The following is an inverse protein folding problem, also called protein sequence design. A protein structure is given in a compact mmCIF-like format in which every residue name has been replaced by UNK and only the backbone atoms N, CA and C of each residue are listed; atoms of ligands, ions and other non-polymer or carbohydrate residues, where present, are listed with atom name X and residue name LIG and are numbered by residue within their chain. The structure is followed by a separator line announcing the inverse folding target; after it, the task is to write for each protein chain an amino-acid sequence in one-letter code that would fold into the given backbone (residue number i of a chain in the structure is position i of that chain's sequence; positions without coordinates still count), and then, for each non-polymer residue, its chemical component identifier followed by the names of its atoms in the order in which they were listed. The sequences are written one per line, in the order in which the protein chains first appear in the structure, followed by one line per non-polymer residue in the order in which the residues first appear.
data_IF_521868387577
#
_entry.id   IF_521868387577
#
_cell.length_a   1.000
_cell.length_b   1.000
_cell.length_c   1.000
_cell.angle_alpha   90.00
_cell.angle_beta   90.00
_cell.angle_gamma   90.00
#
_symmetry.space_group_name_H-M   'P 1'
#
loop_
_entity.id
_entity.type
_entity.pdbx_description
1 polymer ?
#
# COMPACT_ATOMS: atom_id res chain seq x y z
N UNK A 1 -11.74 -4.47 43.65
CA UNK A 1 -10.73 -4.52 42.75
C UNK A 1 -10.51 -5.50 41.49
N UNK A 2 -10.64 -6.44 41.73
CA UNK A 2 -10.38 -7.81 41.10
C UNK A 2 -11.08 -7.52 40.05
N UNK A 3 -12.63 -7.67 40.55
CA UNK A 3 -13.81 -8.21 39.29
C UNK A 3 -13.42 -6.70 38.20
N UNK A 4 -12.68 -5.43 38.51
CA UNK A 4 -12.66 -4.56 37.63
C UNK A 4 -11.53 -5.00 36.25
N UNK A 5 -10.68 -5.45 36.94
CA UNK A 5 -9.27 -6.11 36.62
C UNK A 5 -9.57 -6.98 35.32
N UNK A 6 -10.31 -8.35 36.21
CA UNK A 6 -10.69 -9.39 35.16
C UNK A 6 -11.69 -8.32 33.76
N UNK A 7 -12.85 -7.67 34.08
CA UNK A 7 -13.19 -7.50 33.25
C UNK A 7 -12.75 -6.29 31.91
N UNK A 8 -11.57 -6.06 32.64
CA UNK A 8 -10.28 -4.89 31.76
C UNK A 8 -9.97 -6.29 30.58
N UNK A 9 -9.65 -6.96 31.01
CA UNK A 9 -8.52 -8.45 30.75
C UNK A 9 -9.72 -9.05 29.71
N UNK A 10 -10.56 -9.10 29.44
CA UNK A 10 -11.73 -9.66 28.71
C UNK A 10 -11.83 -8.21 27.45
N UNK A 11 -12.78 -7.37 27.57
CA UNK A 11 -12.51 -6.51 26.97
C UNK A 11 -11.32 -6.07 26.15
N UNK A 12 -10.41 -6.09 26.91
CA UNK A 12 -9.15 -5.75 25.70
C UNK A 12 -8.95 -6.40 24.41
N UNK A 13 -8.76 -7.81 24.47
CA UNK A 13 -9.16 -9.06 23.25
C UNK A 13 -10.13 -8.99 22.85
N UNK A 14 -11.56 -8.71 23.68
CA UNK A 14 -12.55 -8.51 22.70
C UNK A 14 -12.65 -7.26 21.78
N UNK A 15 -12.06 -6.33 22.05
CA UNK A 15 -11.68 -5.23 21.18
C UNK A 15 -10.84 -5.36 20.11
N UNK A 16 -9.65 -6.17 20.26
CA UNK A 16 -8.82 -6.32 19.40
C UNK A 16 -9.03 -7.27 18.37
N UNK A 17 -9.88 -8.52 18.70
CA UNK A 17 -10.58 -9.25 17.73
C UNK A 17 -12.06 -8.08 17.08
N UNK A 18 -12.54 -7.83 17.72
CA UNK A 18 -13.18 -6.53 17.23
C UNK A 18 -12.44 -6.06 15.73
N UNK A 19 -11.65 -5.35 16.02
CA UNK A 19 -10.55 -4.26 15.32
C UNK A 19 -10.30 -5.42 13.89
N UNK A 20 -9.93 -6.62 14.26
CA UNK A 20 -9.66 -7.65 12.69
C UNK A 20 -11.16 -8.29 12.19
N UNK A 21 -12.31 -8.60 13.15
CA UNK A 21 -13.08 -8.42 12.64
C UNK A 21 -13.86 -7.15 11.27
N UNK A 22 -13.52 -5.88 12.14
CA UNK A 22 -14.25 -4.80 11.03
C UNK A 22 -13.01 -4.42 10.26
N UNK A 23 -12.10 -4.75 10.33
CA UNK A 23 -11.06 -4.59 9.39
C UNK A 23 -10.99 -5.59 8.04
N UNK A 24 -11.47 -6.56 9.04
CA UNK A 24 -11.88 -7.87 7.51
C UNK A 24 -13.21 -7.85 6.61
N UNK A 25 -14.26 -7.35 7.47
CA UNK A 25 -15.66 -6.72 6.71
C UNK A 25 -15.25 -5.55 5.99
N UNK A 26 -14.65 -4.49 6.32
CA UNK A 26 -13.84 -3.57 4.84
C UNK A 26 -13.51 -4.09 3.68
N UNK A 27 -11.97 -5.14 4.20
CA UNK A 27 -11.18 -5.75 3.10
C UNK A 27 -12.31 -6.40 2.07
N UNK A 28 -13.35 -7.55 2.38
CA UNK A 28 -14.27 -8.06 1.68
C UNK A 28 -15.38 -7.03 1.24
N UNK A 29 -15.86 -5.62 1.52
CA UNK A 29 -16.48 -5.19 0.49
C UNK A 29 -15.72 -4.15 -0.04
N UNK A 30 -14.12 -4.18 -0.03
CA UNK A 30 -13.94 -3.22 -1.09
C UNK A 30 -12.67 -4.04 -2.03
N UNK A 31 -11.67 -4.64 -1.49
CA UNK A 31 -10.60 -5.04 -2.58
C UNK A 31 -11.48 -6.85 -2.76
N UNK A 32 -11.95 -7.24 -2.23
CA UNK A 32 -12.60 -9.07 -1.89
C UNK A 32 -14.10 -8.75 -2.71
N UNK A 33 -14.64 -7.25 -2.75
CA UNK A 33 -15.87 -7.55 -3.60
C UNK A 33 -16.39 -7.71 -5.26
N UNK A 34 -16.37 -8.49 -5.59
CA UNK A 34 -16.34 -8.88 -7.32
C UNK A 34 -16.73 -7.89 -7.59
N UNK A 35 -17.83 -7.22 -7.50
CA UNK A 35 -19.03 -5.82 -8.46
C UNK A 35 -18.60 -4.82 -8.12
N UNK A 36 -17.04 -4.90 -7.32
CA UNK A 36 -16.68 -3.50 -6.67
C UNK A 36 -16.22 -2.95 -7.98
N UNK A 37 -14.76 -3.63 -8.54
CA UNK A 37 -14.07 -3.69 -9.80
C UNK A 37 -14.78 -2.60 -11.13
N UNK A 38 -16.01 -3.44 -11.36
CA UNK A 38 -16.71 -2.37 -12.26
C UNK A 38 -17.24 -1.28 -11.91
N UNK A 39 -17.56 -1.00 -10.85
CA UNK A 39 -18.32 0.21 -10.60
C UNK A 39 -17.27 1.02 -10.46
N UNK A 40 -15.92 0.62 -10.09
CA UNK A 40 -14.93 1.43 -9.81
C UNK A 40 -14.41 2.18 -11.30
N UNK A 41 -14.37 1.06 -12.13
CA UNK A 41 -13.94 1.66 -13.59
C UNK A 41 -15.07 2.60 -13.66
N UNK A 42 -16.36 2.15 -14.35
CA UNK A 42 -17.07 2.95 -14.23
C UNK A 42 -16.90 4.36 -13.71
N UNK A 43 -16.70 4.47 -12.32
CA UNK A 43 -16.32 5.55 -11.81
C UNK A 43 -14.92 6.36 -12.29
N UNK A 44 -13.94 5.92 -12.50
CA UNK A 44 -12.70 6.24 -12.87
C UNK A 44 -13.29 6.21 -14.26
N UNK A 45 -14.17 6.29 -15.11
CA UNK A 45 -14.14 6.23 -16.60
C UNK A 45 -14.96 7.66 -16.78
N UNK A 46 -16.00 7.55 -15.97
CA UNK A 46 -16.91 8.90 -15.73
C UNK A 46 -15.72 10.21 -15.00
N UNK A 47 -14.84 10.29 -14.66
CA UNK A 47 -14.04 11.27 -14.31
C UNK A 47 -12.94 11.97 -15.22
N UNK A 48 -13.56 13.39 -15.38
CA UNK A 48 -13.03 13.97 -16.86
C UNK A 48 -11.46 14.35 -16.60
N UNK A 49 -11.12 14.01 -15.74
CA UNK A 49 -9.39 14.41 -15.54
C UNK A 49 -8.85 12.82 -15.77
N UNK A 50 -9.49 11.72 -15.50
CA UNK A 50 -8.78 10.62 -15.66
C UNK A 50 -9.46 10.31 -17.35
N UNK A 51 -10.53 10.58 -17.68
CA UNK A 51 -10.72 10.52 -19.26
C UNK A 51 -10.22 11.44 -20.03
N UNK A 52 -9.68 12.84 -19.42
CA UNK A 52 -8.27 13.11 -20.83
C UNK A 52 -7.48 12.83 -20.63
N UNK A 53 -6.95 12.00 -19.56
CA UNK A 53 -5.25 11.44 -19.40
C UNK A 53 -5.21 9.99 -20.06
N UNK A 54 -6.47 9.44 -20.08
CA UNK A 54 -6.65 8.27 -21.11
C UNK A 54 -6.60 8.47 -22.80
N UNK A 55 -7.70 9.63 -23.03
CA UNK A 55 -7.60 10.52 -24.43
C UNK A 55 -6.08 11.12 -24.25
N UNK A 56 -5.15 11.60 -23.83
CA UNK A 56 -3.78 11.64 -23.96
C UNK A 56 -3.39 10.47 -24.27
N UNK A 57 -3.37 9.72 -24.03
CA UNK A 57 -2.75 8.76 -23.95
C UNK A 57 -2.74 7.33 -25.32
N UNK A 58 -4.26 8.18 -25.45
CA UNK A 58 -4.80 7.13 -26.85
C UNK A 58 -4.35 7.99 -27.71
N UNK A 59 -4.66 9.53 -27.90
CA UNK A 59 -4.03 10.14 -29.03
C UNK A 59 -2.29 10.45 -29.26
N UNK A 60 -1.64 9.48 -28.46
CA UNK A 60 -0.18 9.41 -28.39
C UNK A 60 -0.48 8.32 -29.39
N UNK A 61 -0.96 7.32 -28.60
CA UNK A 61 -0.92 5.40 -30.23
C UNK A 61 -1.70 6.05 -31.26
N UNK A 62 -2.51 6.79 -31.64
CA UNK A 62 -3.24 7.38 -32.60
C UNK A 62 -2.06 7.75 -33.69
N UNK A 63 -1.17 9.17 -32.84
CA UNK A 63 -0.29 9.94 -33.92
C UNK A 63 0.92 8.61 -33.75
N UNK A 64 1.31 8.23 -33.56
CA UNK A 64 2.13 6.90 -33.48
C UNK A 64 1.95 5.96 -34.81
N UNK A 65 0.89 5.53 -34.49
CA UNK A 65 0.34 4.22 -35.54
C UNK A 65 -0.27 5.28 -37.15
N UNK A 66 -0.05 7.08 -36.90
CA UNK A 66 -0.22 7.51 -37.96
C UNK A 66 0.84 7.85 -39.42
N UNK A 67 1.23 7.61 -40.29
CA UNK A 67 1.98 7.89 -40.82
C UNK A 67 2.79 9.70 -40.95
N UNK A 68 3.90 10.08 -41.12
CA UNK A 68 4.21 11.48 -40.64
C UNK A 68 3.63 12.41 -41.76
N UNK A 69 3.03 12.04 -42.95
CA UNK A 69 2.98 12.65 -43.94
C UNK A 69 1.38 12.97 -43.76
N UNK A 70 0.37 12.59 -43.27
CA UNK A 70 -0.88 13.12 -42.96
C UNK A 70 -1.22 14.08 -42.10
N UNK A 71 -2.18 15.04 -42.66
CA UNK A 71 -1.90 16.39 -41.94
C UNK A 71 -3.02 16.40 -41.12
N UNK A 72 -3.40 15.85 -39.66
CA UNK A 72 -3.56 16.13 -38.50
C UNK A 72 -2.83 17.11 -37.63
N UNK A 73 -3.71 17.97 -37.61
CA UNK A 73 -3.26 17.96 -36.08
C UNK A 73 -3.56 17.87 -34.98
N UNK A 74 -2.56 18.12 -33.92
CA UNK A 74 -2.51 17.63 -32.65
C UNK A 74 -3.97 17.70 -32.09
N UNK A 75 -4.75 18.75 -32.09
CA UNK A 75 -6.41 18.97 -32.00
C UNK A 75 -7.13 18.23 -31.99
N UNK A 76 -7.52 17.86 -33.20
CA UNK A 76 -8.17 16.64 -33.82
C UNK A 76 -7.49 15.44 -33.94
N UNK A 77 -6.67 15.26 -33.42
CA UNK A 77 -6.30 13.48 -32.65
C UNK A 77 -6.49 13.65 -30.94
N UNK A 78 -6.43 14.78 -30.68
CA UNK A 78 -6.99 14.80 -29.10
C UNK A 78 -8.72 14.67 -29.36
N UNK A 79 -9.20 15.24 -30.35
CA UNK A 79 -10.63 15.70 -30.13
C UNK A 79 -11.18 14.32 -30.55
N UNK A 80 -10.63 13.18 -31.55
CA UNK A 80 -10.61 11.87 -31.86
C UNK A 80 -10.41 10.97 -30.42
N UNK A 81 -9.43 10.99 -29.90
CA UNK A 81 -9.24 10.25 -28.94
C UNK A 81 -10.28 10.17 -27.63
N UNK A 82 -10.55 11.79 -27.39
CA UNK A 82 -11.77 11.95 -26.50
C UNK A 82 -13.35 11.19 -26.43
N UNK A 83 -13.65 11.07 -28.13
CA UNK A 83 -14.76 10.46 -28.74
C UNK A 83 -14.38 8.89 -28.67
N UNK A 84 -12.90 8.42 -29.03
CA UNK A 84 -13.37 7.04 -28.74
C UNK A 84 -13.35 6.40 -27.49
N UNK A 85 -13.18 7.47 -26.19
CA UNK A 85 -13.70 7.00 -24.74
C UNK A 85 -15.11 6.92 -24.95
N UNK A 86 -15.70 7.51 -25.67
CA UNK A 86 -17.55 7.34 -25.77
C UNK A 86 -18.02 6.39 -26.26
N UNK A 87 -17.33 5.63 -27.35
CA UNK A 87 -17.43 4.16 -27.72
C UNK A 87 -17.86 3.41 -26.66
N UNK A 88 -19.29 2.88 -26.59
CA UNK A 88 -19.54 1.81 -25.32
C UNK A 88 -19.08 0.78 -25.88
N UNK A 89 -18.17 0.13 -27.22
CA UNK A 89 -17.55 -1.12 -27.27
C UNK A 89 -16.55 -1.04 -26.43
N UNK A 90 -15.31 0.22 -26.62
CA UNK A 90 -14.54 0.39 -25.97
C UNK A 90 -14.43 0.47 -24.24
N UNK A 91 -15.43 1.71 -24.03
CA UNK A 91 -16.20 1.39 -22.49
C UNK A 91 -15.97 -0.33 -22.17
N UNK A 92 -16.67 -0.79 -22.99
CA UNK A 92 -17.08 -2.15 -22.35
C UNK A 92 -16.10 -2.98 -22.26
N UNK A 93 -15.24 -3.17 -23.26
CA UNK A 93 -13.84 -3.78 -23.28
C UNK A 93 -12.90 -3.30 -22.37
N UNK A 94 -13.15 -1.92 -21.41
CA UNK A 94 -12.57 -1.65 -20.55
C UNK A 94 -13.07 -2.73 -19.33
N UNK A 95 -14.25 -2.42 -18.74
CA UNK A 95 -14.71 -3.09 -18.24
C UNK A 95 -14.50 -3.60 -17.70
N UNK A 96 -14.84 -5.04 -18.94
CA UNK A 96 -14.67 -6.52 -18.91
C UNK A 96 -13.05 -7.09 -19.03
N UNK A 97 -11.94 -5.99 -19.12
CA UNK A 97 -10.82 -6.25 -19.24
C UNK A 97 -10.62 -6.19 -17.28
N UNK A 98 -11.00 -5.06 -16.75
CA UNK A 98 -10.83 -4.76 -15.74
C UNK A 98 -11.49 -5.73 -14.54
N UNK A 99 -12.46 -6.36 -14.96
CA UNK A 99 -13.30 -6.62 -14.21
C UNK A 99 -12.78 -8.68 -13.88
N UNK A 100 -12.74 -8.91 -15.36
CA UNK A 100 -11.97 -9.70 -15.31
C UNK A 100 -10.93 -10.19 -14.56
N UNK A 101 -9.97 -9.58 -14.99
CA UNK A 101 -8.70 -9.48 -14.15
C UNK A 101 -8.69 -9.43 -12.91
N UNK A 102 -9.64 -8.31 -11.97
CA UNK A 102 -10.18 -8.92 -10.58
C UNK A 102 -10.84 -10.08 -10.20
N UNK A 103 -11.56 -10.64 -10.63
CA UNK A 103 -12.10 -11.68 -10.76
C UNK A 103 -11.57 -13.05 -10.52
N UNK A 104 -10.23 -12.91 -11.22
CA UNK A 104 -9.15 -13.53 -11.46
C UNK A 104 -8.10 -13.31 -10.09
N UNK A 105 -7.89 -12.77 -9.98
CA UNK A 105 -7.29 -12.12 -8.62
C UNK A 105 -8.08 -13.01 -7.68
N UNK A 106 -9.21 -13.07 -7.41
CA UNK A 106 -9.85 -13.08 -6.59
C UNK A 106 -10.18 -15.15 -7.22
N UNK A 107 -9.82 -15.71 -7.74
CA UNK A 107 -9.51 -17.35 -7.95
C UNK A 107 -10.80 -17.64 -8.40
N UNK A 108 -11.38 -16.47 -9.36
CA UNK A 108 -12.90 -16.70 -10.33
C UNK A 108 -12.33 -16.94 -12.02
N UNK A 109 -12.17 -17.73 -12.59
CA UNK A 109 -12.14 -17.81 -13.62
C UNK A 109 -10.75 -17.26 -14.10
N UNK A 110 -10.21 -17.91 -15.23
CA UNK A 110 -8.81 -17.06 -15.73
C UNK A 110 -8.80 -15.41 -15.93
N UNK A 111 -8.01 -15.03 -15.55
CA UNK A 111 -7.36 -13.57 -15.94
C UNK A 111 -7.04 -13.45 -18.05
N UNK A 112 -8.16 -12.46 -18.65
CA UNK A 112 -7.22 -12.41 -20.07
C UNK A 112 -6.29 -12.42 -20.03
N UNK A 113 -5.64 -13.53 -21.32
CA UNK A 113 -4.41 -13.49 -21.66
C UNK A 113 -3.62 -12.29 -22.44
N UNK A 114 -4.69 -12.06 -22.87
CA UNK A 114 -4.92 -10.99 -24.24
C UNK A 114 -6.23 -10.02 -24.17
N UNK A 115 -6.38 -8.76 -24.83
CA UNK A 115 -6.73 -7.97 -25.01
C UNK A 115 -7.12 -7.54 -26.36
N UNK A 116 -7.90 -8.15 -27.31
CA UNK A 116 -8.69 -7.80 -28.47
C UNK A 116 -8.80 -6.36 -28.65
N UNK A 117 -7.39 -5.27 -28.85
CA UNK A 117 -8.18 -4.06 -29.48
C UNK A 117 -9.02 -3.46 -30.52
N UNK A 118 -9.11 -4.65 -31.11
CA UNK A 118 -9.90 -4.32 -32.32
C UNK A 118 -11.13 -3.10 -32.00
N UNK A 119 -11.89 -3.52 -31.54
CA UNK A 119 -12.93 -2.07 -30.68
C UNK A 119 -12.34 -1.00 -30.75
N UNK A 120 -11.31 -1.16 -30.07
CA UNK A 120 -10.37 0.24 -29.67
C UNK A 120 -10.16 0.93 -31.55
N UNK A 121 -9.53 0.51 -32.24
CA UNK A 121 -9.02 0.63 -33.40
C UNK A 121 -10.19 1.02 -34.50
N UNK A 122 -11.10 0.15 -34.51
CA UNK A 122 -12.27 0.17 -35.27
C UNK A 122 -13.12 1.85 -34.45
N UNK A 123 -13.06 2.43 -33.48
CA UNK A 123 -13.71 3.42 -32.97
C UNK A 123 -12.55 4.28 -33.61
N UNK A 124 -11.37 4.29 -33.23
CA UNK A 124 -10.11 5.59 -33.92
C UNK A 124 -10.42 5.51 -35.14
N UNK A 125 -10.85 4.67 -35.92
CA UNK A 125 -10.44 5.05 -37.70
C UNK A 125 -12.38 5.74 -37.90
N UNK A 126 -13.00 5.42 -37.15
CA UNK A 126 -14.68 5.32 -37.59
C UNK A 126 -14.54 7.26 -37.06
N UNK A 127 -13.51 7.76 -36.11
CA UNK A 127 -13.74 8.71 -35.32
C UNK A 127 -12.92 10.13 -36.32
N UNK A 128 -11.31 9.54 -37.17
CA UNK A 128 -10.35 9.77 -37.59
C UNK A 128 -11.17 10.15 -39.07
N UNK A 129 -12.07 9.30 -39.56
CA UNK A 129 -12.55 9.32 -40.45
C UNK A 129 -13.56 10.45 -40.82
N UNK A 130 -14.16 10.85 -40.12
CA UNK A 130 -14.96 12.52 -40.00
C UNK A 130 -14.11 13.35 -40.18
N UNK A 131 -12.53 13.43 -40.30
CA UNK A 131 -12.15 14.39 -40.40
C UNK A 131 -11.30 14.14 -41.13
N UNK A 132 -10.43 13.29 -41.62
CA UNK A 132 -10.04 12.87 -42.63
C UNK A 132 -9.96 11.19 -43.13
N UNK A 133 -10.50 11.46 -43.81
CA UNK A 133 -11.10 9.70 -44.97
C UNK A 133 -10.10 8.82 -44.69
N UNK A 134 -8.99 9.86 -45.45
CA UNK A 134 -7.87 9.41 -46.12
C UNK A 134 -7.17 8.63 -45.21
N UNK A 135 -6.93 9.02 -43.79
CA UNK A 135 -6.01 8.80 -42.58
C UNK A 135 -6.39 7.67 -42.13
N UNK A 136 -7.61 7.82 -41.79
CA UNK A 136 -8.60 6.42 -41.45
C UNK A 136 -8.01 5.10 -42.43
N UNK A 137 -7.61 5.20 -43.62
CA UNK A 137 -7.47 4.54 -44.14
C UNK A 137 -6.05 3.66 -44.10
N UNK A 138 -4.70 4.73 -43.42
CA UNK A 138 -3.81 4.68 -43.29
C UNK A 138 -3.53 3.79 -41.74
N UNK A 139 -4.53 3.85 -40.85
CA UNK A 139 -4.63 3.35 -39.41
C UNK A 139 -4.69 1.46 -40.08
N UNK A 140 -3.90 0.92 -39.31
CA UNK A 140 -4.10 -0.75 -39.96
C UNK A 140 -5.35 -1.27 -39.17
N UNK A 141 -5.15 -2.97 -39.99
CA UNK A 141 -6.95 -3.12 -40.11
C UNK A 141 -6.81 -3.97 -38.38
N UNK A 142 -7.91 -4.07 -37.89
CA UNK A 142 -7.99 -4.50 -36.42
C UNK A 142 -7.69 -5.48 -35.94
N UNK A 143 -7.40 -6.66 -36.84
CA UNK A 143 -6.99 -7.99 -36.40
C UNK A 143 -5.72 -8.11 -36.28
N UNK A 144 -4.98 -6.96 -36.22
CA UNK A 144 -3.45 -7.72 -35.72
C UNK A 144 -3.03 -6.81 -34.65
N UNK A 145 -3.86 -6.12 -33.64
CA UNK A 145 -3.65 -5.84 -32.51
C UNK A 145 -4.23 -6.35 -31.40
N UNK A 146 -3.33 -7.00 -30.98
CA UNK A 146 -3.20 -8.06 -29.58
C UNK A 146 -2.52 -7.77 -28.74
N UNK A 147 -2.64 -7.08 -27.32
CA UNK A 147 -1.98 -7.00 -26.36
C UNK A 147 -1.95 -7.91 -25.67
N UNK A 148 -0.55 -8.49 -25.35
CA UNK A 148 -0.36 -9.72 -24.28
C UNK A 148 -0.17 -8.89 -22.94
N UNK A 149 -1.26 -9.17 -21.93
CA UNK A 149 -1.56 -8.79 -20.44
C UNK A 149 0.15 -9.44 -20.03
N UNK A 150 0.71 -9.05 -18.88
CA UNK A 150 0.94 -10.00 -18.17
C UNK A 150 0.59 -10.45 -16.67
N UNK A 151 0.01 -11.41 -17.05
CA UNK A 151 -1.57 -11.71 -16.09
C UNK A 151 -0.83 -13.34 -15.62
N UNK A 152 0.53 -13.97 -16.36
CA UNK A 152 1.22 -14.71 -15.68
C UNK A 152 1.37 -15.35 -14.34
N UNK A 153 1.20 -13.73 -13.30
CA UNK A 153 1.30 -13.47 -12.03
C UNK A 153 0.91 -13.17 -11.23
N UNK A 154 -0.27 -12.76 -11.39
CA UNK A 154 -1.71 -12.63 -10.98
C UNK A 154 -1.54 -13.23 -9.67
N UNK A 155 -1.58 -12.99 -8.28
CA UNK A 155 -1.15 -13.92 -6.48
C UNK A 155 -2.88 -13.95 -6.92
N UNK A 156 -3.09 -15.24 -6.67
CA UNK A 156 -4.40 -16.05 -5.88
C UNK A 156 -5.10 -15.50 -4.91
N UNK A 157 -5.93 -14.54 -4.91
CA UNK A 157 -6.26 -14.20 -3.20
C UNK A 157 -7.23 -14.98 -2.86
N UNK A 158 -7.95 -16.05 -3.87
CA UNK A 158 -9.06 -16.85 -3.12
C UNK A 158 -8.77 -17.16 -1.42
N UNK A 159 -7.92 -17.81 -1.33
CA UNK A 159 -7.26 -18.33 0.22
C UNK A 159 -7.93 -17.01 0.88
N UNK A 160 -7.42 -16.35 0.59
CA UNK A 160 -7.41 -14.85 1.87
C UNK A 160 -8.89 -14.61 1.86
N UNK A 161 -9.82 -14.52 0.55
CA UNK A 161 -10.97 -14.08 0.61
C UNK A 161 -12.03 -15.42 1.31
N UNK A 162 -11.62 -16.20 1.47
CA UNK A 162 -12.71 -17.49 2.05
C UNK A 162 -11.76 -17.69 3.29
N UNK A 163 -10.58 -16.86 3.56
CA UNK A 163 -10.28 -17.07 4.89
C UNK A 163 -11.24 -15.85 5.72
N UNK A 164 -11.24 -14.65 5.22
CA UNK A 164 -11.88 -13.08 5.29
C UNK A 164 -13.46 -13.95 5.83
N UNK A 165 -14.15 -14.40 4.66
CA UNK A 165 -15.68 -14.69 4.33
C UNK A 165 -16.11 -15.38 5.71
N UNK A 166 -15.31 -16.89 5.79
CA UNK A 166 -14.80 -17.49 7.28
C UNK A 166 -14.83 -16.83 8.58
N UNK A 167 -14.23 -16.64 8.89
CA UNK A 167 -13.59 -15.98 9.92
C UNK A 167 -13.69 -14.34 10.51
N UNK A 168 -14.15 -13.61 9.61
CA UNK A 168 -15.36 -12.30 9.79
C UNK A 168 -16.10 -12.61 10.99
N UNK A 169 -17.35 -13.20 10.23
CA UNK A 169 -18.49 -13.30 11.23
C UNK A 169 -18.06 -13.99 12.29
N UNK A 170 -17.16 -15.13 12.42
CA UNK A 170 -16.85 -15.90 13.76
C UNK A 170 -16.41 -15.18 14.55
N UNK A 171 -15.16 -14.10 14.20
CA UNK A 171 -14.48 -13.15 15.04
C UNK A 171 -15.84 -11.80 15.36
N UNK A 172 -16.40 -11.36 14.99
CA UNK A 172 -17.08 -10.50 15.26
C UNK A 172 -18.41 -11.15 16.68
N UNK A 173 -18.95 -11.82 15.83
CA UNK A 173 -19.72 -13.12 16.91
C UNK A 173 -19.09 -13.17 18.50
N UNK A 174 -17.08 -13.51 18.34
CA UNK A 174 -16.72 -14.03 19.40
C UNK A 174 -16.30 -12.71 20.19
N UNK A 175 -16.24 -11.47 19.32
CA UNK A 175 -16.24 -9.92 20.01
C UNK A 175 -17.31 -9.58 20.68
N UNK A 176 -18.55 -9.60 20.02
CA UNK A 176 -19.78 -9.34 20.76
C UNK A 176 -20.14 -10.20 21.94
N UNK A 177 -19.56 -11.50 21.74
CA UNK A 177 -20.03 -11.98 23.28
C UNK A 177 -18.98 -11.95 24.03
N UNK A 178 -17.77 -11.70 24.33
CA UNK A 178 -16.57 -11.28 25.33
C UNK A 178 -16.65 -9.77 26.04
N UNK A 179 -17.57 -8.75 24.51
CA UNK A 179 -17.91 -7.43 25.12
C UNK A 179 -18.91 -7.60 26.28
N UNK A 180 -20.08 -8.42 25.72
CA UNK A 180 -21.05 -9.06 26.80
C UNK A 180 -21.17 -9.45 28.13
N UNK A 181 -19.59 -10.40 27.66
CA UNK A 181 -19.25 -11.48 29.24
C UNK A 181 -18.66 -10.18 29.94
N UNK A 182 -17.83 -9.18 29.70
CA UNK A 182 -16.78 -7.75 30.34
C UNK A 182 -18.17 -7.02 30.77
N UNK A 183 -19.29 -6.87 30.01
CA UNK A 183 -20.57 -6.09 30.47
C UNK A 183 -21.01 -6.40 31.55
N UNK A 184 -21.47 -8.09 31.39
CA UNK A 184 -22.37 -8.38 32.56
C UNK A 184 -21.43 -8.83 34.26
N UNK A 185 -19.86 -9.31 34.01
CA UNK A 185 -19.15 -9.44 34.83
C UNK A 185 -18.76 -8.71 35.55
N UNK A 186 -18.19 -6.89 35.43
CA UNK A 186 -18.59 -5.68 35.30
C UNK A 186 -19.47 -5.24 36.46
N UNK A 187 -19.27 -4.48 37.78
CA UNK A 187 -20.07 -3.67 38.30
C UNK A 187 -20.00 -2.16 37.84
N UNK A 188 -19.14 -2.39 37.31
CA UNK A 188 -18.71 -0.81 36.62
C UNK A 188 -18.89 -0.87 34.93
N UNK A 189 -20.22 -0.79 34.91
CA UNK A 189 -21.08 -1.28 33.26
C UNK A 189 -20.97 0.20 32.82
N UNK A 190 -20.51 1.33 33.46
CA UNK A 190 -20.44 2.64 32.51
C UNK A 190 -19.23 2.74 31.76
N UNK A 191 -18.50 2.51 32.55
CA UNK A 191 -16.28 2.62 32.33
C UNK A 191 -17.12 1.41 31.24
N UNK A 192 -17.02 0.24 30.88
CA UNK A 192 -16.99 -1.30 30.32
C UNK A 192 -17.59 -0.14 28.57
N UNK A 193 -18.84 0.62 28.46
CA UNK A 193 -19.85 1.35 27.75
C UNK A 193 -18.53 2.12 27.40
N UNK A 194 -18.47 2.77 28.07
CA UNK A 194 -17.46 4.40 27.48
C UNK A 194 -16.28 3.81 26.70
N UNK A 195 -15.33 2.98 27.25
CA UNK A 195 -14.00 1.85 26.91
C UNK A 195 -14.36 1.50 25.16
N UNK A 196 -16.07 0.62 25.00
CA UNK A 196 -15.91 0.40 23.88
C UNK A 196 -16.66 1.65 22.63
N UNK A 197 -17.22 2.06 23.96
CA UNK A 197 -17.57 3.86 22.65
C UNK A 197 -16.51 4.52 22.23
N UNK A 198 -15.24 4.89 22.85
CA UNK A 198 -13.73 5.45 22.81
C UNK A 198 -13.40 4.60 21.45
N UNK A 199 -12.89 3.37 21.64
CA UNK A 199 -12.59 2.34 20.63
C UNK A 199 -13.18 2.27 18.97
N UNK A 200 -14.70 2.37 19.61
CA UNK A 200 -15.38 2.38 17.94
C UNK A 200 -15.52 3.82 17.99
N UNK A 201 -15.38 5.12 18.27
CA UNK A 201 -15.50 6.18 17.72
C UNK A 201 -13.86 6.63 17.71
N UNK A 202 -12.57 6.12 18.44
CA UNK A 202 -11.11 6.11 17.96
C UNK A 202 -11.48 5.21 16.28
N UNK A 203 -11.93 3.95 16.26
CA UNK A 203 -12.11 3.71 14.94
C UNK A 203 -12.57 4.13 14.10
N UNK A 204 -13.63 4.75 14.32
CA UNK A 204 -14.44 5.33 12.76
C UNK A 204 -13.41 6.75 12.84
N UNK A 205 -13.01 6.94 13.11
CA UNK A 205 -12.46 8.15 13.28
C UNK A 205 -10.92 7.85 12.47
N UNK A 206 -10.40 6.87 12.52
CA UNK A 206 -8.88 6.28 11.87
C UNK A 206 -9.33 6.10 10.37
N UNK A 207 -10.43 5.15 9.92
CA UNK A 207 -10.85 5.12 9.21
C UNK A 207 -11.45 6.27 8.20
N UNK A 208 -12.42 6.71 8.78
CA UNK A 208 -12.80 8.39 7.93
C UNK A 208 -11.40 9.11 7.67
N UNK A 209 -9.98 9.72 8.60
CA UNK A 209 -8.97 10.10 8.38
C UNK A 209 -8.31 9.55 7.33
N UNK A 210 -8.04 8.19 7.26
CA UNK A 210 -7.82 7.39 5.72
C UNK A 210 -8.89 7.23 4.24
N UNK A 211 -9.78 7.51 4.61
CA UNK A 211 -10.74 7.66 3.67
C UNK A 211 -10.54 8.64 2.94
N UNK A 212 -10.89 9.91 3.78
CA UNK A 212 -10.70 11.52 3.30
C UNK A 212 -9.46 11.76 3.28
N UNK A 213 -8.32 11.85 4.07
CA UNK A 213 -7.21 12.12 4.45
C UNK A 213 -5.88 12.06 3.28
N UNK A 214 -5.85 10.37 2.79
CA UNK A 214 -5.08 9.93 1.96
C UNK A 214 -5.41 10.73 0.36
N UNK A 215 -6.64 10.83 -0.40
CA UNK A 215 -7.05 11.55 -1.32
C UNK A 215 -6.70 12.50 -1.19
N UNK A 216 -6.84 13.41 -0.15
CA UNK A 216 -6.37 14.83 -0.23
C UNK A 216 -4.95 14.68 -0.12
N UNK A 217 -4.66 14.04 0.88
CA UNK A 217 -3.16 14.27 0.96
C UNK A 217 -2.25 14.19 -0.43
N UNK A 218 -2.71 13.13 -1.27
CA UNK A 218 -2.37 12.82 -2.49
C UNK A 218 -2.24 13.62 -3.96
N UNK A 219 -3.54 14.78 -3.89
CA UNK A 219 -3.95 15.58 -4.31
C UNK A 219 -3.28 16.98 -4.15
N UNK A 220 -2.45 17.20 -2.96
CA UNK A 220 -1.66 18.14 -2.28
C UNK A 220 0.20 18.22 -2.36
N UNK A 221 0.14 16.59 -2.74
CA UNK A 221 1.75 16.43 -2.82
C UNK A 221 2.38 16.73 -4.09
N UNK A 222 1.13 15.86 -5.33
CA UNK A 222 1.21 15.50 -6.77
C UNK A 222 -0.19 15.62 -7.37
N UNK A 223 -0.25 17.15 -7.26
CA UNK A 223 -1.68 17.27 -8.48
C UNK A 223 -1.40 16.59 -9.76
N UNK A 224 -0.70 16.48 -10.57
CA UNK A 224 -0.48 16.22 -12.34
C UNK A 224 -0.41 14.85 -12.16
N UNK A 225 -0.01 13.98 -11.40
CA UNK A 225 0.72 12.76 -11.80
C UNK A 225 -0.09 11.43 -10.77
N UNK A 226 -0.91 11.98 -10.11
CA UNK A 226 -1.84 11.34 -9.07
C UNK A 226 -3.38 11.69 -8.85
N UNK A 227 -4.02 12.24 -10.21
CA UNK A 227 -5.08 12.37 -10.40
C UNK A 227 -5.89 11.12 -10.05
N UNK A 228 -5.40 10.13 -11.32
CA UNK A 228 -5.60 9.20 -11.61
C UNK A 228 -6.07 7.83 -10.36
N UNK A 229 -4.50 7.63 -9.41
CA UNK A 229 -4.80 6.78 -8.43
C UNK A 229 -5.88 7.82 -7.02
N UNK A 230 -5.76 8.68 -7.22
CA UNK A 230 -6.62 9.65 -6.12
C UNK A 230 -8.04 9.99 -6.14
N UNK A 231 -8.58 9.58 -7.53
CA UNK A 231 -9.75 9.02 -7.84
C UNK A 231 -10.44 7.57 -7.51
N UNK A 232 -9.04 6.66 -8.31
CA UNK A 232 -8.91 5.08 -8.23
C UNK A 232 -9.03 5.38 -6.46
N UNK A 233 -8.02 5.51 -5.57
CA UNK A 233 -8.60 5.42 -3.86
C UNK A 233 -9.98 6.51 -3.23
N UNK A 234 -9.98 7.41 -3.94
CA UNK A 234 -11.73 8.01 -3.69
C UNK A 234 -12.60 7.20 -3.57
N UNK A 235 -12.67 6.60 -4.97
CA UNK A 235 -14.01 5.30 -5.31
C UNK A 235 -13.29 4.16 -4.43
N UNK A 236 -12.84 3.54 -4.16
CA UNK A 236 -12.48 2.40 -3.17
C UNK A 236 -12.99 2.88 -1.87
N UNK A 237 -12.24 3.74 -1.16
CA UNK A 237 -12.33 4.16 0.13
C UNK A 237 -13.81 4.86 0.19
N UNK A 238 -14.60 5.76 -0.59
CA UNK A 238 -16.01 6.17 -0.48
C UNK A 238 -17.14 5.18 0.06
N UNK A 239 -16.38 3.63 -0.41
CA UNK A 239 -17.67 2.46 0.32
C UNK A 239 -17.21 1.87 1.88
N UNK A 240 -15.76 2.95 2.06
CA UNK A 240 -15.50 2.77 3.74
C UNK A 240 -16.23 3.72 4.75
N UNK A 241 -16.78 4.59 4.19
CA UNK A 241 -17.48 5.75 4.93
C UNK A 241 -18.72 5.37 5.51
N UNK A 242 -19.86 4.76 4.64
CA UNK A 242 -20.95 4.23 5.50
C UNK A 242 -20.72 3.61 6.42
N UNK A 243 -20.02 2.64 6.72
CA UNK A 243 -19.71 1.78 7.89
C UNK A 243 -18.95 2.46 9.10
N UNK A 244 -17.79 3.37 8.74
CA UNK A 244 -17.45 4.22 9.83
C UNK A 244 -18.07 5.74 9.89
N UNK A 245 -19.15 6.05 9.41
CA UNK A 245 -19.89 6.99 10.08
C UNK A 245 -20.91 5.96 11.01
N UNK A 246 -21.37 4.90 10.59
CA UNK A 246 -22.62 3.81 11.53
C UNK A 246 -21.86 3.75 12.58
N UNK A 247 -20.26 3.02 12.22
CA UNK A 247 -19.75 3.31 13.52
C UNK A 247 -19.65 3.44 14.48
N UNK A 248 -19.31 5.18 13.97
CA UNK A 248 -19.60 6.38 14.83
C UNK A 248 -20.75 6.48 15.29
N UNK A 249 -21.53 6.57 14.71
CA UNK A 249 -22.82 6.66 15.38
C UNK A 249 -23.32 6.01 16.71
N UNK A 250 -22.64 4.73 16.48
CA UNK A 250 -23.09 3.34 17.27
C UNK A 250 -22.14 3.59 18.81
N UNK A 251 -20.86 4.38 18.00
CA UNK A 251 -20.09 4.96 19.27
C UNK A 251 -20.47 5.97 20.50
N UNK A 252 -21.21 6.56 19.53
CA UNK A 252 -21.97 7.99 20.53
C UNK A 252 -22.84 7.48 21.16
N UNK A 253 -23.69 6.42 20.66
CA UNK A 253 -25.08 5.67 21.52
C UNK A 253 -24.30 4.94 22.26
N UNK A 254 -23.23 4.42 22.61
CA UNK A 254 -22.47 3.58 23.95
C UNK A 254 -22.32 4.49 24.68
N UNK A 255 -21.29 5.70 24.02
CA UNK A 255 -21.09 7.05 25.19
C UNK A 255 -22.05 7.57 25.99
N UNK A 256 -22.98 8.15 25.39
CA UNK A 256 -24.47 8.69 25.91
C UNK A 256 -25.50 7.70 26.47
N UNK A 257 -25.00 6.13 26.29
CA UNK A 257 -25.64 5.06 27.58
C UNK A 257 -24.79 5.00 28.52
N UNK A 258 -23.65 5.15 28.47
CA UNK A 258 -22.16 5.11 29.42
C UNK A 258 -22.66 6.70 30.82
N UNK A 259 -23.45 7.57 29.96
CA UNK A 259 -23.45 8.68 30.76
C UNK A 259 -24.97 8.72 31.72
N UNK A 260 -26.28 7.97 31.04
CA UNK A 260 -26.98 7.88 31.75
C UNK A 260 -27.07 7.02 32.42
N UNK A 261 -26.64 5.73 32.58
CA UNK A 261 -26.36 4.86 33.57
C UNK A 261 -26.10 5.42 34.65
N UNK A 262 -27.32 5.28 36.00
CA UNK A 262 -26.82 5.85 36.50
C UNK A 262 -25.51 5.33 37.49
N UNK A 263 -24.44 6.03 38.07
CA UNK A 263 -23.64 5.69 38.95
C UNK A 263 -24.34 5.29 39.74
N UNK A 264 -24.32 4.19 40.43
CA UNK A 264 -24.82 3.48 41.80
C UNK A 264 -23.21 3.97 42.75
N UNK A 265 -23.43 5.26 42.80
CA UNK A 265 -22.53 6.11 43.85
C UNK A 265 -22.90 4.72 45.34
N UNK A 266 -21.11 4.45 45.02
CA UNK A 266 -20.81 3.28 46.42
C UNK A 266 -21.21 4.79 47.77
N UNK A 267 -22.59 4.39 47.80
CA UNK A 267 -22.65 5.17 49.31
C UNK A 267 -22.83 4.30 50.43
N UNK A 268 -22.21 3.32 50.56
CA UNK A 268 -22.12 2.16 51.55
C UNK A 268 -20.73 2.17 52.22
N UNK A 269 -20.33 1.82 53.03
CA UNK A 269 -18.73 1.80 53.68
C UNK A 269 -17.43 3.08 53.31
N UNK A 270 -18.02 4.17 53.59
CA UNK A 270 -17.89 5.42 54.17
C UNK A 270 -18.49 4.59 55.72
N UNK A 271 -17.65 3.28 56.70
CA UNK A 271 -18.02 3.14 57.50
C UNK A 271 -17.67 4.70 58.53
N UNK A 272 -18.71 4.82 59.22
CA UNK A 272 -18.62 6.65 59.97
C UNK A 272 -17.59 6.59 60.68
N UNK A 273 -16.56 7.71 60.27
CA UNK A 273 -15.37 7.98 60.15
C UNK A 273 -15.17 7.59 61.60
N UNK A 274 -14.59 6.21 62.56
CA UNK A 274 -14.40 6.37 64.16
C UNK A 274 -14.34 7.69 64.52
N UNK A 275 -15.58 8.03 65.42
CA UNK A 275 -15.56 9.34 66.06
C UNK A 275 -13.63 9.81 66.60
N UNK A 276 -12.88 10.57 65.92
CA UNK A 276 -11.69 11.19 66.32
C UNK A 276 -11.29 10.49 67.38
N UNK A 277 -10.85 9.61 67.91
CA UNK A 277 -10.21 9.33 69.07
C UNK A 277 -9.37 10.35 70.17
N UNK A 278 -9.80 10.90 71.03
CA UNK A 278 -9.81 11.94 71.77
C UNK A 278 -7.99 11.76 71.65
N UNK A 279 -7.22 12.56 70.86
CA UNK A 279 -5.62 12.72 70.96
C UNK A 279 -5.39 13.06 73.04
N UNK A 280 -4.74 11.61 73.44
CA UNK A 280 -4.25 12.34 74.59
C UNK A 280 -3.78 13.75 74.62
N UNK A 281 -3.76 14.46 75.48
CA UNK A 281 -3.26 15.73 76.06
C UNK A 281 -2.09 15.46 75.72
N UNK A 282 -0.98 15.86 74.92
CA UNK A 282 0.47 15.97 75.44
C UNK A 282 0.56 16.80 76.10
N UNK A 283 0.78 16.36 77.75
CA UNK A 283 1.65 17.15 78.84
C UNK A 283 2.56 17.87 78.04
N UNK A 284 2.73 19.67 78.10
CA UNK A 284 3.29 20.35 78.53
C UNK A 284 4.73 19.52 78.49
N UNK A 285 5.78 19.83 77.38
CA UNK A 285 6.92 19.18 77.73
C UNK A 285 7.85 20.36 78.56
N UNK A 286 8.75 20.58 79.67
CA UNK A 286 9.28 21.77 80.31
C UNK A 286 10.16 22.46 78.77
N UNK A 287 10.00 23.75 78.96
CA UNK A 287 10.94 24.40 78.08
C UNK A 287 12.48 24.19 77.92
N UNK A 288 12.77 23.55 76.56
CA UNK A 288 14.35 22.88 76.34
C UNK A 288 14.60 24.04 75.74
N UNK A 289 15.39 25.18 76.37
CA UNK A 289 16.09 26.35 75.40
C UNK A 289 16.75 26.20 74.15
N UNK A 290 16.05 26.56 73.29
CA UNK A 290 16.66 26.52 72.26
C UNK A 290 18.12 27.31 71.67
N UNK A 291 19.41 26.63 71.43
CA UNK A 291 20.48 27.45 71.06
C UNK A 291 20.16 28.05 69.75
N UNK A 292 20.30 29.34 69.46
CA UNK A 292 20.54 30.10 68.30
C UNK A 292 21.60 29.60 67.26
N UNK A 293 21.96 28.66 66.52
CA UNK A 293 22.78 28.30 65.35
C UNK A 293 22.16 28.56 63.92
N UNK A 294 22.83 29.67 63.82
CA UNK A 294 23.63 30.62 62.71
C UNK A 294 22.80 29.70 61.27
N UNK A 295 22.54 30.37 60.36
CA UNK A 295 22.37 30.35 59.07
C UNK A 295 23.47 30.60 58.36
N UNK A 296 24.02 29.48 57.78
CA UNK A 296 25.13 29.77 56.42
C UNK A 296 24.73 29.83 55.27
N UNK A 297 25.87 30.44 54.77
CA UNK A 297 25.75 30.94 53.42
C UNK A 297 25.66 29.73 52.07
N UNK A 298 24.26 29.60 51.30
CA UNK A 298 24.45 29.07 50.26
C UNK A 298 25.55 29.23 49.89
N UNK A 299 26.29 27.97 49.17
CA UNK A 299 27.27 28.00 48.39
C UNK A 299 26.68 27.05 47.10
N UNK A 300 26.88 27.77 45.69
CA UNK A 300 26.64 27.47 44.90
C UNK A 300 27.53 26.67 44.21
N UNK A 301 28.22 25.15 43.79
CA UNK A 301 28.86 24.77 42.60
C UNK A 301 28.26 22.83 42.58
N UNK A 302 28.90 22.29 41.45
CA UNK A 302 29.10 22.48 39.89
C UNK A 302 28.10 21.33 39.50
N UNK A 303 28.29 21.24 38.09
CA UNK A 303 27.82 20.17 37.23
C UNK A 303 28.65 19.10 37.41
N UNK A 304 28.44 17.49 37.10
CA UNK A 304 29.32 16.54 36.38
C UNK A 304 28.78 15.41 36.31
N UNK A 305 29.06 14.60 35.71
CA UNK A 305 28.47 13.60 34.87
C UNK A 305 28.14 12.26 34.93
N UNK A 306 27.14 11.82 34.27
CA UNK A 306 27.28 10.29 34.03
C UNK A 306 27.45 9.23 35.07
N UNK A 307 26.64 8.04 35.18
CA UNK A 307 27.11 6.89 35.78
C UNK A 307 26.40 6.18 35.48
N UNK A 308 27.31 4.98 34.51
CA UNK A 308 26.39 3.52 33.66
C UNK A 308 25.39 2.93 35.36
N UNK A 309 24.40 2.18 35.09
CA UNK A 309 23.96 1.48 36.24
C UNK A 309 25.29 -0.31 35.84
N UNK A 310 26.07 -1.03 37.16
CA UNK A 310 26.35 -1.71 36.92
C UNK A 310 26.40 -3.21 36.75
N UNK A 311 26.43 -4.30 35.64
CA UNK A 311 26.11 -5.84 35.81
C UNK A 311 25.86 -6.31 37.03
N UNK A 312 24.92 -7.26 37.69
CA UNK A 312 24.90 -8.46 38.84
C UNK A 312 26.04 -9.35 38.05
N UNK A 313 26.49 -10.44 39.52
CA UNK A 313 27.48 -10.93 39.12
C UNK A 313 27.44 -12.49 38.65
N UNK A 314 28.61 -12.75 37.63
CA UNK A 314 28.67 -13.92 37.81
C UNK A 314 28.29 -15.38 38.38
N UNK A 315 27.07 -16.52 38.33
CA UNK A 315 26.96 -18.01 38.53
C UNK A 315 28.31 -18.58 37.52
N UNK A 316 28.84 -19.25 38.55
CA UNK A 316 29.60 -20.46 37.62
C UNK A 316 28.93 -21.63 36.98
N UNK A 317 29.46 -21.38 36.13
CA UNK A 317 29.77 -22.50 34.64
C UNK A 317 29.44 -23.78 35.72
N UNK A 318 29.15 -24.92 34.81
CA UNK A 318 28.86 -26.31 35.02
C UNK A 318 29.82 -26.76 33.68
N UNK A 319 30.87 -27.49 33.65
CA UNK A 319 32.08 -28.35 32.65
C UNK A 319 31.06 -28.79 31.58
N UNK A 320 31.88 -27.99 30.31
CA UNK A 320 31.23 -29.01 29.23
C UNK A 320 31.93 -29.77 28.26
N UNK A 321 30.73 -30.66 27.73
CA UNK A 321 31.08 -31.88 27.38
C UNK A 321 31.46 -31.87 26.10
N UNK A 322 32.49 -32.28 25.20
CA UNK A 322 33.26 -31.47 24.41
C UNK A 322 32.08 -31.81 22.88
N UNK A 323 31.53 -30.45 22.02
CA UNK A 323 31.07 -30.80 21.21
C UNK A 323 32.03 -30.42 19.89
N UNK A 324 31.83 -31.52 18.63
CA UNK A 324 32.39 -31.04 17.44
C UNK A 324 32.43 -29.85 16.93
N UNK A 325 33.65 -29.47 16.27
CA UNK A 325 34.16 -28.23 16.24
C UNK A 325 32.97 -27.84 14.46
N UNK A 326 32.41 -26.57 14.62
CA UNK A 326 32.02 -26.36 13.04
C UNK A 326 33.09 -25.78 12.19
N UNK A 327 32.69 -25.88 10.85
CA UNK A 327 33.45 -25.67 9.89
C UNK A 327 34.00 -23.75 10.01
N UNK A 328 34.86 -23.43 9.30
CA UNK A 328 34.98 -22.31 9.23
C UNK A 328 34.42 -21.21 8.60
N UNK A 329 34.16 -20.43 9.59
CA UNK A 329 33.23 -19.02 8.81
C UNK A 329 33.85 -18.45 8.17
N UNK A 330 33.60 -18.19 6.72
CA UNK A 330 34.28 -17.43 5.71
C UNK A 330 34.25 -15.82 6.48
N UNK A 331 35.39 -15.11 5.61
CA UNK A 331 35.58 -13.81 6.33
C UNK A 331 34.72 -12.61 5.52
N UNK A 332 33.84 -11.70 5.94
CA UNK A 332 32.78 -10.45 5.73
C UNK A 332 33.71 -10.14 4.90
N UNK A 333 33.09 -10.15 3.57
CA UNK A 333 33.27 -9.58 2.03
C UNK A 333 33.04 -7.89 2.48
N UNK A 334 33.21 -7.12 2.31
CA UNK A 334 32.98 -5.84 2.53
C UNK A 334 31.58 -5.35 1.57
N UNK A 335 30.97 -4.79 3.12
CA UNK A 335 29.52 -4.08 2.78
C UNK A 335 29.59 -3.12 1.01
N UNK A 336 28.66 -3.53 -0.06
CA UNK A 336 28.94 -2.81 -1.31
C UNK A 336 27.84 -1.22 -0.51
N UNK A 337 28.68 -0.12 -0.99
CA UNK A 337 28.15 0.97 -0.69
C UNK A 337 27.25 1.26 -1.65
N UNK A 338 25.95 1.90 -0.73
CA UNK A 338 24.31 2.78 -1.12
C UNK A 338 24.93 3.30 -2.36
N UNK A 339 23.80 2.61 -3.11
CA UNK A 339 24.14 3.75 -4.15
C UNK A 339 23.46 4.76 -4.02
N UNK A 340 23.47 5.86 -4.54
CA UNK A 340 23.10 7.37 -4.25
C UNK A 340 21.60 7.34 -5.06
N UNK A 341 20.83 7.90 -4.58
CA UNK A 341 19.64 8.26 -5.10
C UNK A 341 19.33 9.39 -6.54
N UNK A 342 18.99 8.06 -7.45
CA UNK A 342 18.92 8.47 -8.84
C UNK A 342 18.49 10.07 -9.04
N UNK A 343 18.81 10.78 -9.59
CA UNK A 343 17.71 12.07 -10.30
C UNK A 343 17.61 11.99 -11.63
N UNK A 344 16.11 11.22 -11.89
CA UNK A 344 15.92 12.00 -13.64
C UNK A 344 16.44 12.80 -14.03
N UNK A 345 17.25 13.39 -14.73
CA UNK A 345 17.07 14.50 -15.81
C UNK A 345 16.55 14.21 -16.89
N UNK A 346 15.48 14.74 -17.23
CA UNK A 346 15.01 14.78 -18.19
C UNK A 346 15.61 15.34 -19.36
N UNK A 347 15.92 15.01 -20.65
CA UNK A 347 16.56 15.92 -21.80
C UNK A 347 15.96 17.06 -21.61
N UNK A 348 16.48 18.26 -21.80
CA UNK A 348 16.67 19.74 -22.06
C UNK A 348 16.52 19.59 -23.37
N UNK A 349 15.36 19.82 -23.70
CA UNK A 349 14.87 20.08 -25.23
C UNK A 349 16.09 21.78 -25.64
N UNK A 350 16.47 21.06 -26.62
CA UNK A 350 17.35 22.10 -27.06
C UNK A 350 16.64 23.15 -28.45
N UNK A 351 16.38 24.38 -27.92
CA UNK A 351 16.17 25.65 -28.52
C UNK A 351 16.36 25.68 -29.99
N UNK A 352 15.66 25.88 -31.12
CA UNK A 352 15.94 25.67 -32.64
C UNK A 352 16.62 27.11 -33.21
N UNK A 353 17.43 26.71 -33.07
CA UNK A 353 18.05 28.24 -34.03
C UNK A 353 19.78 27.74 -34.78
N UNK A 354 19.34 27.80 -36.55
CA UNK A 354 20.27 28.07 -37.33
C UNK A 354 21.69 27.27 -37.60
N UNK A 355 21.05 26.13 -38.32
CA UNK A 355 22.48 25.87 -38.85
C UNK A 355 22.08 25.31 -40.72
N UNK A 356 22.42 25.72 -41.54
CA UNK A 356 22.28 25.49 -42.92
C UNK A 356 22.55 23.62 -43.40
N UNK A 357 21.42 23.82 -44.30
CA UNK A 357 21.84 22.25 -44.56
C UNK A 357 22.51 22.49 -45.74
N UNK A 358 23.72 21.08 -45.95
CA UNK A 358 24.32 21.16 -47.12
C UNK A 358 23.38 19.50 -47.75
N UNK A 359 23.53 19.95 -49.03
CA UNK A 359 22.38 18.53 -49.88
C UNK A 359 23.34 17.44 -49.88
N UNK A 360 22.17 16.85 -49.32
CA UNK A 360 22.44 15.07 -49.62
C UNK A 360 21.91 14.42 -50.92
N UNK A 361 23.09 14.03 -51.76
CA UNK A 361 22.65 13.24 -52.68
C UNK A 361 22.19 11.55 -52.26
N UNK A 362 21.27 11.46 -53.03
CA UNK A 362 21.00 9.88 -53.31
C UNK A 362 21.94 9.27 -53.88
N UNK A 363 22.43 8.38 -52.90
CA UNK A 363 23.53 6.86 -52.83
C UNK A 363 23.18 6.16 -51.69
N UNK A 364 21.86 5.58 -52.41
CA UNK A 364 21.64 3.83 -52.11
C UNK A 364 22.50 2.89 -52.59
N UNK A 365 23.55 2.74 -51.05
CA UNK A 365 24.09 1.36 -51.00
C UNK A 365 23.20 0.44 -50.19
N UNK A 366 23.27 -1.22 -50.79
CA UNK A 366 22.56 -1.91 -50.66
C UNK A 366 22.41 -1.59 -48.98
N UNK A 367 21.61 -2.07 -48.02
CA UNK A 367 22.35 -2.48 -46.53
C UNK A 367 22.38 -3.53 -47.16
N UNK A 368 23.63 -3.88 -46.47
CA UNK A 368 24.85 -5.61 -46.86
C UNK A 368 23.63 -6.27 -45.55
N UNK A 369 23.19 -6.89 -45.22
CA UNK A 369 22.78 -7.84 -44.28
C UNK A 369 23.71 -7.75 -43.13
N UNK A 370 24.09 -7.50 -42.02
CA UNK A 370 24.85 -6.96 -40.99
C UNK A 370 24.87 -9.14 -40.78
N UNK A 371 26.45 -9.48 -40.79
CA UNK A 371 26.31 -10.86 -40.76
C UNK A 371 26.84 -11.09 -39.42
N UNK A 372 25.85 -11.59 -38.56
CA UNK A 372 25.41 -11.75 -36.84
C UNK A 372 26.59 -13.15 -36.88
N UNK A 373 27.44 -12.99 -36.60
CA UNK A 373 28.46 -13.96 -36.20
C UNK A 373 28.44 -13.69 -35.38
N UNK A 374 27.42 -15.27 -35.31
CA UNK A 374 27.11 -16.27 -33.92
C UNK A 374 28.30 -16.20 -32.76
N UNK A 375 28.26 -15.70 -31.66
CA UNK A 375 29.06 -15.74 -30.58
C UNK A 375 29.09 -16.92 -29.64
N UNK A 376 29.67 -17.74 -29.64
CA UNK A 376 29.80 -18.91 -29.13
C UNK A 376 29.61 -18.53 -27.32
N UNK A 377 28.90 -19.08 -26.98
CA UNK A 377 29.03 -18.84 -25.16
C UNK A 377 29.98 -19.00 -24.45
N UNK A 378 30.28 -17.88 -24.01
CA UNK A 378 31.59 -17.08 -23.28
C UNK A 378 31.20 -17.63 -21.25
N UNK A 379 32.21 -17.92 -20.98
CA UNK A 379 32.33 -17.86 -19.67
C UNK A 379 32.64 -16.28 -18.93
N UNK A 380 32.51 -15.82 -18.07
CA UNK A 380 32.53 -14.78 -17.23
C UNK A 380 32.49 -14.79 -15.64
N UNK A 381 33.64 -14.91 -15.59
CA UNK A 381 34.58 -14.83 -14.20
C UNK A 381 32.88 -14.48 -13.18
N UNK A 382 33.17 -14.52 -12.07
CA UNK A 382 32.16 -14.70 -10.94
C UNK A 382 30.64 -14.49 -11.50
N UNK A 383 30.54 -14.72 -12.98
CA UNK A 383 29.11 -14.89 -12.75
C UNK A 383 28.56 -15.91 -13.61
N UNK A 384 28.93 -16.71 -14.34
CA UNK A 384 28.24 -17.90 -15.30
C UNK A 384 28.53 -17.66 -16.64
N UNK A 385 28.11 -18.87 -17.81
CA UNK A 385 27.92 -18.74 -18.90
C UNK A 385 27.05 -17.36 -19.53
N UNK A 386 27.19 -16.57 -20.29
CA UNK A 386 26.65 -15.70 -21.05
C UNK A 386 25.58 -16.37 -21.77
N UNK A 387 24.58 -16.53 -21.79
CA UNK A 387 23.39 -16.43 -23.55
C UNK A 387 23.47 -15.86 -24.36
N UNK A 388 23.79 -15.97 -25.43
CA UNK A 388 23.94 -14.94 -26.88
C UNK A 388 22.62 -14.24 -27.28
N UNK A 389 21.89 -13.18 -26.69
CA UNK A 389 20.88 -12.52 -26.91
C UNK A 389 20.16 -12.31 -28.31
N UNK A 390 20.86 -13.06 -29.42
CA UNK A 390 20.24 -13.99 -30.85
C UNK A 390 19.83 -14.83 -30.84
N UNK A 391 19.90 -15.72 -29.47
CA UNK A 391 19.46 -17.29 -28.89
C UNK A 391 18.33 -17.32 -28.79
N UNK A 392 17.41 -17.94 -29.53
CA UNK A 392 15.64 -18.11 -29.96
C UNK A 392 15.59 -19.61 -28.83
N UNK A 393 16.00 -20.02 -28.21
CA UNK A 393 15.99 -20.93 -27.45
C UNK A 393 15.17 -19.95 -26.32
N UNK A 394 14.07 -20.98 -25.56
CA UNK A 394 13.87 -20.67 -24.18
C UNK A 394 15.08 -20.17 -23.09
N UNK A 395 15.02 -19.32 -22.62
CA UNK A 395 15.84 -18.96 -21.07
C UNK A 395 15.78 -20.04 -20.07
N UNK A 396 16.76 -20.57 -20.01
CA UNK A 396 16.83 -21.29 -18.63
C UNK A 396 16.32 -20.75 -17.69
N UNK A 397 15.58 -21.47 -16.71
CA UNK A 397 14.58 -20.94 -15.69
C UNK A 397 16.09 -20.88 -14.14
N UNK A 398 16.86 -21.45 -14.15
CA UNK A 398 18.45 -21.13 -13.27
C UNK A 398 19.15 -19.31 -13.97
N UNK A 399 18.56 -19.14 -15.22
CA UNK A 399 19.43 -18.01 -16.09
C UNK A 399 19.07 -16.61 -15.01
N UNK A 400 19.96 -15.62 -14.57
CA UNK A 400 19.79 -14.37 -14.31
C UNK A 400 20.30 -13.47 -14.85
N UNK A 401 19.30 -12.39 -15.51
CA UNK A 401 20.36 -10.96 -15.70
C UNK A 401 21.35 -10.49 -14.91
N UNK A 402 22.17 -9.99 -15.98
CA UNK A 402 22.93 -8.99 -15.05
C UNK A 402 23.17 -8.05 -15.92
N UNK A 403 23.69 -6.97 -15.57
CA UNK A 403 23.84 -5.47 -16.26
C UNK A 403 24.99 -5.42 -17.38
N UNK A 404 24.66 -4.90 -18.34
CA UNK A 404 25.80 -4.89 -19.11
C UNK A 404 26.68 -6.22 -19.95
N UNK A 405 25.39 -7.35 -19.52
CA UNK A 405 26.39 -8.81 -19.74
C UNK A 405 25.09 -9.57 -20.16
N UNK A 406 24.51 -9.35 -19.82
CA UNK A 406 22.96 -10.35 -20.66
C UNK A 406 22.14 -11.37 -19.44
N UNK A 407 21.74 -12.69 -19.94
CA UNK A 407 21.30 -13.44 -18.91
C UNK A 407 22.22 -14.42 -19.52
N UNK A 408 22.88 -15.24 -17.72
CA UNK A 408 23.77 -15.54 -17.42
C UNK A 408 23.22 -16.81 -16.44
N UNK A 409 24.02 -17.83 -17.12
CA UNK A 409 23.32 -19.15 -16.63
C UNK A 409 24.77 -20.14 -15.14
N UNK A 410 24.33 -19.81 -14.05
CA UNK A 410 25.63 -20.64 -13.52
C UNK A 410 25.88 -22.31 -13.32
N UNK A 411 27.19 -22.29 -14.03
CA UNK A 411 28.08 -23.53 -14.07
C UNK A 411 28.79 -23.24 -13.95
N UNK A 412 30.18 -24.55 -14.01
CA UNK A 412 31.48 -24.49 -13.66
C UNK A 412 31.91 -23.90 -15.01
N UNK A 413 33.31 -23.36 -14.04
CA UNK A 413 34.08 -22.91 -15.86
C UNK A 413 34.38 -23.68 -16.31
N UNK A 414 34.75 -23.69 -17.60
CA UNK A 414 35.64 -24.36 -18.34
C UNK A 414 36.65 -25.21 -18.23
N UNK A 415 36.92 -26.27 -18.32
CA UNK A 415 38.05 -26.89 -17.86
C UNK A 415 38.77 -26.24 -18.84
N UNK A 416 40.29 -26.09 -17.78
CA UNK A 416 41.59 -25.42 -18.72
C UNK A 416 42.86 -26.32 -19.52
#
# INVERSE_FOLDING_TARGET
MFRRVIAGLILGPALFIGSFAWSGYLALRSVFDEDRTEKVAEELLSNDEVRAQLAENIGVAISTALPDDVPLTEAQIDAAALRVLDDERVTDLFLMAFGSTHRAFLGQGDAPQSLDLAPVIAAAREQIAVVSPTAAESLPESSEFVVELPTQRIPNASPVKTFLETSVPLMAVVSVVLVSMAFLTTSDRPSVLARAARWALGAAAVYLLFGLGVPAMLRAVAPDQVEVLAALLTAVLRETLVPSITLGIVGVGLLLASWVWPKRSRRSDSAPQPAPQPQPQRQPAPAQMQPAQRQAPRVSEPMTPASNPAMPPTVAQPVPVARPTPPPRPEPTAAPSEPTPFRPTLPTRSSPGDAGMPAWTDDSVPVEEANITWLPPHWVEGHGWVLDPADTRPIPPNARWVEGVGHVVPGPPPAS
#
